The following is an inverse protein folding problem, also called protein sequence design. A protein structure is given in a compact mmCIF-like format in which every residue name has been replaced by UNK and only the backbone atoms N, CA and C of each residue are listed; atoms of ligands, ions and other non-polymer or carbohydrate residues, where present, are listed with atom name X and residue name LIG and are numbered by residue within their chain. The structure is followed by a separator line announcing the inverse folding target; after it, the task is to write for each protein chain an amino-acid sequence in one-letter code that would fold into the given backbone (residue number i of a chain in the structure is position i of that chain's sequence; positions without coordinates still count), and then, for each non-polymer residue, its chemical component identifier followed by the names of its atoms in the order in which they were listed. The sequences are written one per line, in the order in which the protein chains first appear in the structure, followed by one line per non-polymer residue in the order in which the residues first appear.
data_IF_921897287360
#
_entry.id   IF_921897287360
#
_cell.length_a   1.000
_cell.length_b   1.000
_cell.length_c   1.000
_cell.angle_alpha   90.00
_cell.angle_beta   90.00
_cell.angle_gamma   90.00
#
_symmetry.space_group_name_H-M   'P 1'
#
loop_
_entity.id
_entity.type
_entity.pdbx_description
1 polymer ?
#
# COMPACT_ATOMS: atom_id res chain seq x y z
N UNK A 1 -25.25 42.00 -7.27
CA UNK A 1 -24.53 40.55 -7.04
C UNK A 1 -24.49 39.62 -8.29
N UNK A 2 -23.52 39.57 -9.29
CA UNK A 2 -23.67 38.77 -10.44
C UNK A 2 -23.52 36.97 -9.60
N UNK A 3 -24.48 36.20 -10.10
CA UNK A 3 -24.77 34.78 -9.88
C UNK A 3 -22.96 33.85 -9.77
N UNK A 4 -22.94 33.28 -8.35
CA UNK A 4 -21.67 32.83 -8.34
C UNK A 4 -21.96 31.42 -8.93
N UNK A 5 -21.41 31.18 -9.88
CA UNK A 5 -21.63 29.74 -10.49
C UNK A 5 -21.09 28.72 -9.58
N UNK A 6 -21.04 27.12 -9.74
CA UNK A 6 -20.86 26.03 -8.96
C UNK A 6 -20.15 24.98 -9.72
N UNK A 7 -19.33 24.59 -10.24
CA UNK A 7 -18.73 22.81 -10.82
C UNK A 7 -19.34 21.43 -9.62
N UNK A 8 -20.57 20.98 -10.03
CA UNK A 8 -20.59 19.26 -9.45
C UNK A 8 -19.55 18.67 -10.21
N UNK A 9 -18.67 17.50 -9.90
CA UNK A 9 -17.94 16.94 -10.09
C UNK A 9 -18.55 15.85 -9.77
N UNK A 10 -19.18 14.85 -11.04
CA UNK A 10 -20.57 13.92 -10.64
C UNK A 10 -19.87 12.16 -11.01
N UNK A 11 -20.06 11.42 -10.04
CA UNK A 11 -19.87 9.88 -10.34
C UNK A 11 -20.57 9.67 -10.88
N UNK A 12 -20.79 8.93 -12.28
CA UNK A 12 -22.63 8.22 -12.58
C UNK A 12 -22.34 7.05 -12.66
N UNK A 13 -21.38 6.25 -12.24
CA UNK A 13 -21.64 4.70 -11.34
C UNK A 13 -21.48 3.88 -13.00
N UNK A 14 -21.33 2.53 -12.76
CA UNK A 14 -21.17 1.70 -14.04
C UNK A 14 -21.63 2.39 -15.22
N UNK A 15 -23.03 2.26 -15.19
CA UNK A 15 -23.17 2.38 -16.74
C UNK A 15 -25.11 2.88 -16.55
N UNK A 16 -25.72 2.54 -16.09
CA UNK A 16 -27.05 2.40 -15.75
C UNK A 16 -27.31 2.97 -15.10
N UNK A 17 -28.64 3.80 -15.19
CA UNK A 17 -29.14 4.94 -14.63
C UNK A 17 -29.43 4.24 -13.14
N UNK A 18 -29.99 3.14 -12.84
CA UNK A 18 -30.51 2.32 -11.83
C UNK A 18 -28.77 2.41 -10.32
N UNK A 19 -27.80 2.44 -10.89
CA UNK A 19 -26.99 2.23 -10.18
C UNK A 19 -26.33 3.64 -10.02
N UNK A 20 -27.02 4.71 -10.58
CA UNK A 20 -26.42 5.74 -10.08
C UNK A 20 -27.00 6.43 -8.67
N UNK A 21 -26.70 7.41 -8.04
CA UNK A 21 -26.93 7.39 -6.86
C UNK A 21 -27.74 9.09 -6.80
N UNK A 22 -28.60 9.04 -5.78
CA UNK A 22 -29.49 10.13 -6.53
C UNK A 22 -28.79 11.36 -6.19
N UNK A 23 -28.21 11.59 -5.33
CA UNK A 23 -27.28 12.69 -5.13
C UNK A 23 -26.90 12.80 -6.99
N UNK A 24 -25.98 12.29 -7.26
CA UNK A 24 -25.90 12.59 -8.82
C UNK A 24 -27.12 12.77 -9.70
N UNK A 25 -27.94 11.78 -9.69
CA UNK A 25 -29.24 12.69 -10.41
C UNK A 25 -29.64 13.68 -10.38
N UNK A 26 -29.35 14.68 -8.52
CA UNK A 26 -30.23 15.50 -8.27
C UNK A 26 -28.94 16.45 -9.07
N UNK A 27 -28.06 16.73 -8.73
CA UNK A 27 -26.44 17.15 -9.70
C UNK A 27 -26.92 17.32 -10.93
N UNK A 28 -26.93 16.45 -11.79
CA UNK A 28 -27.33 16.67 -13.28
C UNK A 28 -28.22 17.63 -13.50
N UNK A 29 -29.31 17.26 -12.72
CA UNK A 29 -30.95 18.27 -12.75
C UNK A 29 -31.07 19.79 -12.12
N UNK A 30 -29.96 20.06 -11.59
CA UNK A 30 -29.58 21.36 -11.24
C UNK A 30 -28.60 21.69 -11.97
N UNK A 31 -27.92 21.36 -13.10
CA UNK A 31 -26.80 21.86 -13.35
C UNK A 31 -27.39 22.02 -14.84
N UNK A 32 -27.03 23.52 -14.81
CA UNK A 32 -27.33 24.49 -16.32
C UNK A 32 -26.46 23.39 -17.56
N UNK A 33 -25.68 23.33 -17.61
CA UNK A 33 -24.09 23.14 -18.47
C UNK A 33 -23.94 21.27 -17.47
N UNK A 34 -24.00 20.41 -18.75
CA UNK A 34 -23.17 19.21 -18.44
C UNK A 34 -22.39 19.26 -19.53
N UNK A 35 -20.59 18.83 -18.72
CA UNK A 35 -19.53 18.44 -19.74
C UNK A 35 -19.12 16.93 -19.40
N UNK A 36 -18.36 16.79 -20.23
CA UNK A 36 -18.11 15.29 -20.22
C UNK A 36 -17.49 14.17 -21.71
N UNK A 37 -17.32 12.78 -21.54
CA UNK A 37 -16.71 12.46 -22.44
C UNK A 37 -17.95 11.66 -23.45
N UNK A 38 -17.93 12.01 -24.24
CA UNK A 38 -19.13 11.69 -25.48
C UNK A 38 -19.75 10.17 -25.22
N UNK A 39 -19.04 8.72 -24.97
CA UNK A 39 -19.89 7.65 -24.12
C UNK A 39 -20.47 8.00 -23.31
N UNK A 40 -19.86 8.86 -22.29
CA UNK A 40 -20.71 8.58 -20.54
C UNK A 40 -21.81 9.72 -20.58
N UNK A 41 -21.71 10.95 -21.89
CA UNK A 41 -23.02 11.60 -22.08
C UNK A 41 -24.07 11.09 -22.38
N UNK A 42 -23.87 10.10 -23.38
CA UNK A 42 -24.61 8.71 -24.13
C UNK A 42 -25.47 8.16 -23.38
N UNK A 43 -24.48 7.59 -22.39
CA UNK A 43 -25.38 6.57 -21.08
C UNK A 43 -26.75 7.79 -20.07
N UNK A 44 -26.05 8.59 -20.01
CA UNK A 44 -26.82 9.52 -19.16
C UNK A 44 -27.97 10.16 -19.67
N UNK A 45 -28.30 10.15 -21.45
CA UNK A 45 -29.11 10.94 -22.62
C UNK A 45 -30.41 11.16 -21.95
N UNK A 46 -31.42 10.45 -21.42
CA UNK A 46 -32.64 10.87 -20.63
C UNK A 46 -32.52 12.06 -19.69
N UNK A 47 -31.35 12.03 -18.99
CA UNK A 47 -31.25 13.15 -17.98
C UNK A 47 -30.97 14.55 -18.41
N UNK A 48 -30.30 14.87 -19.84
CA UNK A 48 -29.83 15.45 -20.79
C UNK A 48 -30.78 16.99 -21.20
N UNK A 49 -32.16 16.60 -21.12
CA UNK A 49 -33.19 17.70 -21.61
C UNK A 49 -33.08 18.87 -21.18
N UNK A 50 -32.98 19.96 -22.01
CA UNK A 50 -32.84 21.06 -21.67
C UNK A 50 -31.53 21.61 -21.09
N UNK A 51 -30.91 20.88 -20.89
CA UNK A 51 -29.47 21.35 -20.64
C UNK A 51 -28.36 21.91 -21.74
N UNK A 52 -27.19 22.74 -21.64
CA UNK A 52 -26.18 22.75 -22.56
C UNK A 52 -25.60 21.41 -22.75
N UNK A 53 -24.96 20.99 -23.63
CA UNK A 53 -24.00 19.47 -23.71
C UNK A 53 -23.08 20.07 -23.84
N UNK A 54 -22.19 19.55 -23.05
CA UNK A 54 -20.26 20.03 -24.07
C UNK A 54 -19.70 18.55 -23.85
N UNK A 55 -20.07 17.46 -25.52
CA UNK A 55 -19.23 16.33 -25.57
C UNK A 55 -17.76 16.56 -25.96
N UNK A 56 -17.05 16.09 -25.24
CA UNK A 56 -15.46 16.13 -25.92
C UNK A 56 -14.79 14.51 -25.91
N UNK A 57 -13.79 14.36 -26.82
CA UNK A 57 -13.65 13.26 -27.17
C UNK A 57 -12.48 12.43 -26.07
N UNK A 58 -11.77 11.43 -26.08
CA UNK A 58 -11.01 10.89 -25.42
C UNK A 58 -9.16 11.50 -25.53
N UNK A 59 -8.59 12.00 -24.47
CA UNK A 59 -7.39 12.65 -24.03
C UNK A 59 -7.52 14.01 -24.09
N UNK A 60 -8.69 14.37 -24.11
CA UNK A 60 -8.88 15.98 -24.17
C UNK A 60 -9.39 16.42 -22.26
N UNK A 61 -8.88 15.31 -21.78
CA UNK A 61 -9.76 15.58 -20.03
C UNK A 61 -9.04 17.36 -20.02
N UNK A 62 -8.28 18.30 -19.99
CA UNK A 62 -7.87 19.60 -19.73
C UNK A 62 -8.40 20.16 -20.61
N UNK A 63 -9.09 20.12 -21.52
CA UNK A 63 -10.28 20.59 -22.53
C UNK A 63 -11.15 21.08 -21.32
N UNK A 64 -11.56 19.98 -20.87
CA UNK A 64 -13.30 19.48 -20.25
C UNK A 64 -13.21 21.09 -18.91
N UNK A 65 -12.12 20.54 -18.32
CA UNK A 65 -11.48 21.38 -16.84
C UNK A 65 -11.75 22.78 -17.36
N UNK A 66 -10.99 22.90 -18.64
CA UNK A 66 -10.74 24.41 -18.36
C UNK A 66 -12.25 25.47 -18.91
N UNK A 67 -12.90 24.14 -19.79
CA UNK A 67 -14.53 24.77 -20.21
C UNK A 67 -15.42 24.82 -18.61
N UNK A 68 -14.96 23.76 -17.91
CA UNK A 68 -15.61 23.94 -16.20
C UNK A 68 -15.60 24.89 -15.61
N UNK A 69 -14.37 25.35 -15.72
CA UNK A 69 -14.28 26.51 -14.86
C UNK A 69 -14.46 27.79 -15.42
N UNK A 70 -14.26 27.68 -16.65
CA UNK A 70 -14.69 29.29 -17.67
C UNK A 70 -16.57 29.38 -17.35
N UNK A 71 -17.35 28.10 -17.24
CA UNK A 71 -18.22 28.21 -17.65
C UNK A 71 -19.17 28.90 -16.10
N UNK A 72 -18.52 28.31 -15.07
CA UNK A 72 -18.64 28.28 -13.67
C UNK A 72 -18.29 29.84 -13.35
N UNK A 73 -17.53 30.47 -13.84
CA UNK A 73 -16.71 31.61 -13.74
C UNK A 73 -18.03 32.69 -14.08
N UNK A 74 -17.82 32.66 -15.57
CA UNK A 74 -19.01 33.11 -15.80
C UNK A 74 -20.77 33.09 -15.32
N UNK A 75 -21.32 32.79 -13.84
CA UNK A 75 -21.94 32.15 -13.33
C UNK A 75 -22.55 30.99 -13.11
N UNK A 76 -22.36 29.89 -14.26
CA UNK A 76 -23.04 28.80 -14.51
C UNK A 76 -22.82 27.98 -13.67
N UNK A 77 -24.07 26.66 -13.37
CA UNK A 77 -24.23 25.36 -12.54
C UNK A 77 -23.52 24.20 -13.86
N UNK A 78 -22.26 23.91 -13.00
CA UNK A 78 -21.91 23.46 -14.41
C UNK A 78 -21.36 21.50 -13.49
N UNK A 79 -22.16 20.09 -14.53
CA UNK A 79 -21.61 19.47 -13.99
C UNK A 79 -20.57 18.94 -14.58
N UNK A 80 -19.74 18.47 -14.02
CA UNK A 80 -18.65 17.65 -15.11
C UNK A 80 -18.60 16.23 -14.64
N UNK A 81 -18.81 15.61 -16.07
CA UNK A 81 -19.23 14.09 -15.30
C UNK A 81 -17.95 12.99 -15.44
N UNK A 82 -18.07 11.76 -14.91
CA UNK A 82 -17.42 10.60 -14.76
C UNK A 82 -17.73 9.41 -14.85
N UNK A 83 -17.50 8.37 -15.54
CA UNK A 83 -17.78 6.97 -15.14
C UNK A 83 -17.50 6.79 -14.06
N UNK A 84 -17.84 5.64 -13.42
CA UNK A 84 -17.80 4.92 -11.81
C UNK A 84 -17.69 6.47 -10.50
N UNK A 85 -17.00 6.13 -10.04
CA UNK A 85 -16.49 7.69 -9.20
C UNK A 85 -15.75 8.41 -9.82
N UNK A 86 -15.89 10.05 -9.67
CA UNK A 86 -15.13 10.85 -10.14
C UNK A 86 -13.78 11.20 -9.62
N UNK A 87 -13.59 10.61 -8.39
CA UNK A 87 -12.02 10.65 -7.68
C UNK A 87 -11.17 9.45 -8.07
N UNK A 88 -11.55 8.28 -8.50
CA UNK A 88 -11.09 7.39 -8.79
C UNK A 88 -10.54 7.17 -10.44
N UNK A 89 -9.78 7.80 -11.33
CA UNK A 89 -9.05 7.40 -12.06
C UNK A 89 -10.44 8.18 -12.78
N UNK A 90 -10.92 9.57 -12.52
CA UNK A 90 -11.68 10.33 -12.88
C UNK A 90 -11.33 11.68 -13.24
N UNK A 91 -12.29 12.83 -13.35
CA UNK A 91 -12.33 14.22 -13.84
C UNK A 91 -11.84 15.06 -12.58
N UNK A 92 -12.09 14.35 -11.05
CA UNK A 92 -11.29 15.03 -10.01
C UNK A 92 -9.83 15.65 -10.05
N UNK A 93 -9.28 15.57 -10.12
CA UNK A 93 -7.90 14.61 -9.86
C UNK A 93 -7.20 15.73 -11.14
N UNK A 94 -8.14 15.89 -12.34
CA UNK A 94 -7.02 17.23 -13.24
C UNK A 94 -7.92 18.13 -13.23
N UNK A 95 -9.09 18.29 -12.22
CA UNK A 95 -10.22 19.90 -12.05
C UNK A 95 -9.28 20.49 -10.61
N UNK A 96 -9.00 19.36 -10.17
CA UNK A 96 -7.97 20.43 -8.81
C UNK A 96 -6.76 20.45 -9.46
N UNK A 97 -5.99 20.04 -10.26
CA UNK A 97 -4.76 20.25 -10.60
C UNK A 97 -5.32 21.62 -11.55
N UNK A 98 -5.64 21.72 -12.06
CA UNK A 98 -6.03 22.97 -13.13
C UNK A 98 -6.70 24.27 -12.10
N UNK A 99 -7.30 24.28 -10.85
CA UNK A 99 -7.88 25.20 -10.08
C UNK A 99 -6.63 25.24 -9.41
N UNK A 100 -5.81 24.84 -8.85
CA UNK A 100 -4.40 25.05 -7.80
C UNK A 100 -3.31 25.69 -8.51
N UNK A 101 -3.28 25.13 -9.61
CA UNK A 101 -2.38 25.87 -11.03
C UNK A 101 -2.70 27.68 -10.95
N UNK A 102 -3.74 27.52 -10.76
CA UNK A 102 -4.80 28.88 -10.68
C UNK A 102 -5.07 29.83 -9.20
N UNK A 103 -4.06 28.74 -8.33
CA UNK A 103 -4.26 29.72 -7.21
C UNK A 103 -5.47 29.85 -6.48
N UNK A 104 -6.59 28.95 -7.12
CA UNK A 104 -7.89 28.52 -6.42
C UNK A 104 -7.96 28.23 -4.81
N UNK A 105 -9.04 28.80 -3.78
CA UNK A 105 -8.98 28.06 -2.68
C UNK A 105 -10.30 27.91 -2.46
N UNK A 106 -10.78 27.51 -1.63
CA UNK A 106 -12.62 26.83 -1.39
C UNK A 106 -12.75 28.06 -1.12
N UNK A 107 -12.38 28.68 0.09
CA UNK A 107 -13.09 29.89 0.28
C UNK A 107 -13.44 31.26 -0.46
N UNK A 108 -12.35 31.22 -1.77
CA UNK A 108 -12.79 32.28 -2.36
C UNK A 108 -12.28 32.00 -4.01
N UNK A 109 -12.47 30.72 -4.12
CA UNK A 109 -12.86 30.52 -5.63
C UNK A 109 -13.96 30.26 -6.22
N UNK A 110 -14.67 29.75 -7.07
CA UNK A 110 -15.86 28.57 -6.95
C UNK A 110 -16.17 28.09 -6.54
N UNK A 111 -17.51 27.33 -6.07
CA UNK A 111 -17.54 26.19 -5.53
C UNK A 111 -17.72 25.27 -6.17
N UNK A 112 -16.62 24.08 -5.66
CA UNK A 112 -16.73 22.83 -6.21
C UNK A 112 -16.67 21.36 -5.09
N UNK A 113 -18.08 20.82 -5.84
CA UNK A 113 -18.92 19.81 -5.24
C UNK A 113 -18.37 18.47 -5.36
N UNK A 114 -17.89 17.63 -4.57
CA UNK A 114 -17.14 16.62 -4.89
C UNK A 114 -19.01 15.33 -4.98
N UNK A 115 -19.69 14.70 -6.05
CA UNK A 115 -20.90 14.05 -5.80
C UNK A 115 -20.20 12.54 -6.21
N UNK A 116 -20.36 11.63 -5.39
CA UNK A 116 -19.56 10.31 -5.66
C UNK A 116 -20.30 9.34 -6.37
N UNK A 117 -20.08 8.21 -6.82
CA UNK A 117 -20.55 7.61 -8.11
C UNK A 117 -20.03 5.44 -7.54
N UNK A 118 -20.66 4.95 -7.55
CA UNK A 118 -19.94 3.68 -7.61
C UNK A 118 -19.61 3.29 -8.48
N UNK A 119 -18.28 3.05 -7.98
CA UNK A 119 -17.12 2.50 -8.85
C UNK A 119 -16.71 1.09 -9.59
N UNK A 120 -15.98 1.25 -10.68
CA UNK A 120 -15.70 -0.48 -11.12
C UNK A 120 -15.41 -1.51 -10.22
N UNK A 121 -14.73 -1.28 -9.13
CA UNK A 121 -14.17 -2.50 -8.32
C UNK A 121 -15.20 -2.94 -7.74
N UNK A 122 -16.64 -1.54 -7.05
CA UNK A 122 -17.68 -2.57 -6.50
C UNK A 122 -18.72 -2.90 -7.26
N UNK A 123 -18.52 -2.75 -8.28
CA UNK A 123 -19.73 -2.74 -9.61
C UNK A 123 -19.72 -4.28 -9.88
N UNK A 124 -18.19 -4.22 -10.09
CA UNK A 124 -17.85 -5.66 -11.28
C UNK A 124 -17.57 -6.53 -9.64
N UNK A 125 -17.18 -6.10 -8.43
CA UNK A 125 -17.16 -7.54 -7.45
C UNK A 125 -18.56 -7.63 -7.29
N UNK A 126 -19.94 -6.65 -7.12
CA UNK A 126 -21.08 -7.24 -7.29
C UNK A 126 -21.65 -8.20 -8.01
N UNK A 127 -20.78 -8.74 -9.15
CA UNK A 127 -21.50 -9.09 -10.47
C UNK A 127 -20.74 -10.65 -10.28
N UNK A 128 -20.03 -10.63 -9.26
CA UNK A 128 -18.91 -12.06 -9.19
C UNK A 128 -19.15 -12.75 -7.63
N UNK A 129 -19.56 -11.61 -6.46
CA UNK A 129 -19.82 -12.61 -4.84
C UNK A 129 -19.51 -11.66 -3.85
N UNK A 130 -18.37 -11.80 -3.44
CA UNK A 130 -17.60 -10.41 -2.49
C UNK A 130 -15.82 -10.48 -2.13
N UNK A 131 -15.34 -10.60 -3.46
CA UNK A 131 -13.66 -10.42 -4.00
C UNK A 131 -12.83 -9.52 -2.90
N UNK A 132 -13.99 -8.53 -2.81
CA UNK A 132 -13.21 -7.52 -2.16
C UNK A 132 -13.54 -7.05 -0.46
N UNK A 133 -13.85 -8.31 0.36
CA UNK A 133 -14.00 -8.35 1.89
C UNK A 133 -12.91 -8.04 2.44
N UNK A 134 -11.58 -8.04 1.72
CA UNK A 134 -10.43 -8.30 2.78
C UNK A 134 -9.83 -7.03 1.57
N UNK A 135 -8.51 -7.09 2.68
CA UNK A 135 -7.87 -5.56 2.14
C UNK A 135 -7.69 -5.96 0.40
N UNK A 136 -7.67 -4.69 -0.21
CA UNK A 136 -7.55 -4.99 -1.57
C UNK A 136 -7.09 -3.56 -1.60
N UNK A 137 -6.52 -3.40 -2.63
CA UNK A 137 -6.07 -1.89 -4.18
C UNK A 137 -6.56 -2.30 -5.37
N UNK A 138 -6.77 -0.29 -5.82
CA UNK A 138 -6.72 -0.47 -7.33
C UNK A 138 -5.74 0.31 -8.30
N UNK A 139 -5.75 -0.51 -9.08
CA UNK A 139 -4.27 0.34 -9.72
C UNK A 139 -5.00 0.01 -11.51
N UNK A 140 -4.35 0.77 -11.75
CA UNK A 140 -4.77 1.73 -13.34
C UNK A 140 -3.78 1.09 -14.15
N UNK A 141 -3.43 0.41 -14.76
CA UNK A 141 -2.39 0.22 -16.02
C UNK A 141 -2.27 0.66 -17.26
N UNK A 142 -2.88 1.98 -17.25
CA UNK A 142 -2.40 2.90 -17.99
C UNK A 142 -1.48 3.54 -17.67
N UNK A 143 0.02 3.61 -18.94
CA UNK A 143 1.16 4.48 -18.35
C UNK A 143 1.10 5.45 -19.02
N UNK A 144 0.23 5.74 -19.63
CA UNK A 144 -0.44 7.48 -20.42
C UNK A 144 0.72 8.51 -19.13
N UNK A 145 0.34 8.54 -18.50
CA UNK A 145 0.80 10.04 -17.36
C UNK A 145 1.68 9.37 -16.34
N UNK A 146 1.78 7.78 -15.84
CA UNK A 146 2.44 7.37 -14.86
C UNK A 146 3.47 6.39 -15.85
N UNK A 147 4.89 6.03 -15.44
CA UNK A 147 5.88 5.65 -15.96
C UNK A 147 5.60 4.06 -15.56
N UNK A 148 5.92 3.25 -16.26
CA UNK A 148 5.79 1.76 -16.33
C UNK A 148 6.33 1.17 -15.08
N UNK A 149 7.25 1.65 -14.92
CA UNK A 149 8.27 1.35 -13.69
C UNK A 149 7.32 1.64 -12.38
N UNK A 150 7.00 2.63 -11.99
CA UNK A 150 5.96 2.51 -10.61
C UNK A 150 4.59 1.62 -10.55
N UNK A 151 4.00 1.82 -11.44
CA UNK A 151 3.11 0.29 -11.94
C UNK A 151 3.26 -0.09 -11.41
N UNK A 152 4.76 -1.23 -11.73
CA UNK A 152 5.19 -2.38 -12.03
C UNK A 152 5.46 -1.75 -10.60
N UNK A 153 6.40 -1.21 -9.82
CA UNK A 153 6.59 -1.32 -8.24
C UNK A 153 5.20 -1.78 -7.38
N UNK A 154 3.84 -0.36 -7.99
CA UNK A 154 2.99 -1.22 -6.82
C UNK A 154 2.10 -2.40 -7.23
N UNK A 155 2.52 -3.23 -8.80
CA UNK A 155 1.97 -4.17 -8.54
C UNK A 155 2.78 -5.18 -7.75
N UNK A 156 4.08 -5.58 -7.88
CA UNK A 156 5.05 -5.95 -7.24
C UNK A 156 4.52 -5.68 -5.58
N UNK A 157 4.47 -4.41 -5.17
CA UNK A 157 4.09 -4.56 -3.82
C UNK A 157 2.73 -4.63 -3.08
N UNK A 158 1.79 -4.50 -3.71
CA UNK A 158 0.31 -4.96 -3.81
C UNK A 158 0.45 -6.49 -3.63
N UNK A 159 1.36 -7.73 -4.54
CA UNK A 159 1.45 -8.45 -4.77
C UNK A 159 2.05 -9.75 -3.53
N UNK A 160 2.99 -8.94 -2.95
CA UNK A 160 3.70 -8.66 -1.66
C UNK A 160 3.31 -8.95 -0.57
N UNK A 161 2.52 -7.96 -0.59
CA UNK A 161 1.65 -7.73 0.67
C UNK A 161 0.17 -7.85 0.70
N UNK A 162 -0.05 -9.79 -0.21
CA UNK A 162 -1.40 -10.17 -0.22
C UNK A 162 -2.80 -9.53 -0.36
N UNK A 163 -2.25 -8.13 -1.24
CA UNK A 163 -3.69 -7.67 -1.13
C UNK A 163 -4.60 -8.15 -2.68
N UNK A 164 -5.76 -8.23 -2.74
CA UNK A 164 -6.60 -8.37 -3.43
C UNK A 164 -6.03 -6.77 -5.08
N UNK A 165 -6.49 -7.36 -5.62
CA UNK A 165 -6.16 -6.34 -7.00
C UNK A 165 -6.89 -5.90 -7.91
N UNK A 166 -7.66 -4.88 -7.58
CA UNK A 166 -8.54 -4.53 -8.69
C UNK A 166 -7.46 -3.70 -9.60
N UNK A 167 -7.69 -4.10 -11.42
CA UNK A 167 -6.34 -3.68 -12.10
C UNK A 167 -7.69 -3.05 -13.12
N UNK A 168 -7.89 -1.68 -12.85
CA UNK A 168 -8.70 -0.90 -14.08
C UNK A 168 -7.80 -0.15 -15.74
N UNK A 169 -7.95 0.29 -16.35
CA UNK A 169 -7.55 0.63 -17.52
C UNK A 169 -6.32 -0.80 -18.00
N UNK A 170 -6.95 -2.18 -18.34
CA UNK A 170 -6.37 -3.16 -18.09
C UNK A 170 -5.01 -3.05 -19.83
N UNK A 171 -6.02 -2.92 -20.70
CA UNK A 171 -5.40 -3.14 -22.35
C UNK A 171 -6.12 -2.29 -23.31
N UNK A 172 -5.41 -1.58 -24.27
CA UNK A 172 -6.13 -0.87 -25.49
C UNK A 172 -5.46 -1.15 -26.73
N UNK A 173 -5.84 -1.37 -27.44
CA UNK A 173 -5.78 -1.95 -28.95
C UNK A 173 -4.31 -1.35 -29.63
N UNK A 174 -3.58 -0.65 -28.78
CA UNK A 174 -2.08 -0.43 -29.10
C UNK A 174 -0.86 -1.11 -27.73
N UNK A 175 -1.68 -1.87 -26.45
CA UNK A 175 -0.99 -1.92 -25.79
C UNK A 175 -1.26 -3.70 -24.96
N UNK A 176 -0.55 -4.76 -25.84
CA UNK A 176 -0.89 -5.69 -25.24
C UNK A 176 -0.13 -6.17 -23.90
N UNK A 177 1.56 -5.61 -23.91
CA UNK A 177 2.48 -6.20 -23.20
C UNK A 177 2.13 -5.51 -21.38
N UNK A 178 1.87 -4.71 -21.36
CA UNK A 178 1.42 -4.18 -19.74
C UNK A 178 0.54 -5.38 -18.79
N UNK A 179 -0.08 -5.83 -19.56
CA UNK A 179 -1.19 -7.20 -19.57
C UNK A 179 -0.19 -8.30 -18.72
N UNK A 180 0.61 -8.98 -19.82
CA UNK A 180 1.85 -9.19 -19.62
C UNK A 180 2.54 -9.63 -18.81
N UNK A 181 3.20 -8.14 -18.76
CA UNK A 181 4.05 -7.90 -17.76
C UNK A 181 3.38 -7.88 -15.78
N UNK A 182 1.76 -7.85 -16.47
CA UNK A 182 1.29 -7.48 -14.84
C UNK A 182 0.88 -8.79 -14.45
N UNK A 183 0.52 -9.89 -15.31
CA UNK A 183 0.59 -10.99 -14.81
C UNK A 183 2.02 -11.93 -14.56
N UNK A 184 2.94 -11.26 -14.99
CA UNK A 184 4.40 -11.98 -14.93
C UNK A 184 4.65 -11.75 -13.54
N UNK A 185 4.75 -10.48 -13.02
CA UNK A 185 4.57 -9.66 -11.50
C UNK A 185 3.87 -10.76 -10.91
N UNK A 186 2.43 -10.34 -11.07
CA UNK A 186 1.98 -11.12 -9.88
C UNK A 186 1.85 -12.78 -9.46
N UNK A 187 2.75 -13.54 -10.78
CA UNK A 187 2.69 -14.49 -10.30
C UNK A 187 4.09 -15.20 -9.76
N UNK A 188 5.10 -13.71 -9.77
CA UNK A 188 6.14 -14.51 -8.75
C UNK A 188 5.38 -13.91 -7.08
N UNK A 189 4.55 -13.77 -6.76
CA UNK A 189 4.25 -13.73 -5.25
C UNK A 189 2.96 -14.50 -5.24
N UNK A 190 2.61 -15.26 -6.41
CA UNK A 190 0.91 -15.76 -6.34
C UNK A 190 0.92 -17.14 -6.77
N UNK A 191 -0.13 -18.13 -6.63
CA UNK A 191 -0.12 -19.39 -7.01
C UNK A 191 -0.60 -19.16 -8.52
N UNK A 192 -0.53 -19.86 -9.21
CA UNK A 192 -1.04 -19.90 -10.84
C UNK A 192 -2.58 -20.00 -11.28
N UNK A 193 -3.04 -20.78 -10.08
CA UNK A 193 -4.10 -21.18 -9.83
C UNK A 193 -5.38 -19.62 -8.87
N UNK A 194 -4.54 -19.00 -8.82
CA UNK A 194 -5.45 -18.09 -8.07
C UNK A 194 -6.32 -17.35 -8.70
N UNK A 195 -7.66 -16.87 -7.85
CA UNK A 195 -8.71 -16.90 -8.76
C UNK A 195 -8.60 -15.29 -9.61
N UNK A 196 -9.26 -15.15 -10.48
CA UNK A 196 -9.21 -14.29 -11.43
C UNK A 196 -10.87 -13.79 -12.15
N UNK A 197 -11.43 -12.65 -11.48
CA UNK A 197 -12.97 -12.24 -12.27
C UNK A 197 -12.60 -11.02 -13.35
N UNK A 198 -12.84 -11.66 -14.58
CA UNK A 198 -12.88 -10.88 -15.83
C UNK A 198 -14.36 -10.16 -15.60
N UNK A 199 -14.35 -9.01 -15.74
CA UNK A 199 -15.72 -8.16 -15.99
C UNK A 199 -15.84 -7.16 -17.27
N UNK A 200 -16.55 -7.41 -18.07
CA UNK A 200 -16.61 -6.34 -19.29
C UNK A 200 -18.13 -5.48 -18.84
N UNK A 201 -17.66 -4.47 -19.55
CA UNK A 201 -19.05 -3.93 -19.81
C UNK A 201 -20.57 -3.49 -18.35
N UNK A 202 -19.82 -3.81 -16.95
CA UNK A 202 -20.42 -3.86 -16.07
C UNK A 202 -22.04 -3.08 -16.02
N UNK A 203 -23.15 -3.32 -15.54
CA UNK A 203 -24.13 -3.31 -15.83
C UNK A 203 -24.74 -1.89 -17.05
N UNK A 204 -23.73 -2.87 -18.20
CA UNK A 204 -24.59 -2.35 -19.33
C UNK A 204 -24.60 -3.08 -20.65
N UNK A 205 -25.50 -2.93 -21.58
CA UNK A 205 -25.55 -3.78 -22.49
C UNK A 205 -24.80 -5.40 -23.12
N UNK A 206 -23.64 -4.89 -22.74
CA UNK A 206 -22.50 -5.92 -23.16
C UNK A 206 -21.89 -6.31 -22.18
N UNK A 207 -22.83 -6.24 -21.26
CA UNK A 207 -22.19 -6.94 -19.44
C UNK A 207 -21.44 -8.68 -19.98
N UNK A 208 -20.04 -9.05 -19.50
CA UNK A 208 -19.83 -10.55 -19.33
C UNK A 208 -18.59 -10.56 -18.25
N UNK A 209 -19.00 -11.56 -17.58
CA UNK A 209 -18.82 -11.97 -16.52
C UNK A 209 -17.85 -13.44 -16.78
N UNK A 210 -16.49 -13.46 -16.14
CA UNK A 210 -15.53 -14.74 -16.66
C UNK A 210 -15.09 -14.92 -15.31
N UNK A 211 -15.10 -16.35 -14.56
CA UNK A 211 -13.76 -16.01 -13.49
C UNK A 211 -13.02 -17.40 -14.43
N UNK A 212 -11.90 -17.10 -13.79
CA UNK A 212 -10.91 -17.86 -14.11
C UNK A 212 -9.45 -17.59 -13.12
N UNK A 213 -8.25 -18.28 -13.60
CA UNK A 213 -7.32 -18.37 -12.67
C UNK A 213 -6.47 -17.41 -13.70
N UNK A 214 -5.29 -16.73 -12.50
CA UNK A 214 -4.26 -15.61 -12.90
C UNK A 214 -2.99 -16.82 -14.11
N UNK A 215 -2.76 -17.55 -14.07
CA UNK A 215 -2.50 -18.21 -15.54
C UNK A 215 -2.59 -18.13 -16.47
N UNK A 216 -4.49 -18.11 -16.50
CA UNK A 216 -5.15 -18.29 -17.66
C UNK A 216 -5.64 -16.63 -18.21
N UNK A 217 -4.86 -15.77 -17.43
CA UNK A 217 -5.24 -14.50 -18.14
C UNK A 217 -5.23 -14.17 -19.10
N UNK A 218 -4.10 -14.79 -19.76
CA UNK A 218 -3.59 -14.06 -21.60
C UNK A 218 -4.52 -14.66 -22.66
N UNK A 219 -5.49 -15.81 -22.10
CA UNK A 219 -6.56 -16.55 -22.98
C UNK A 219 -6.92 -16.10 -23.84
N UNK A 220 -7.53 -14.72 -22.45
CA UNK A 220 -9.13 -13.71 -22.74
C UNK A 220 -9.02 -12.76 -23.38
N UNK A 221 -9.72 -12.03 -23.53
CA UNK A 221 -10.26 -10.63 -24.31
C UNK A 221 -10.59 -9.94 -23.50
N UNK A 222 -9.67 -9.41 -23.60
CA UNK A 222 -9.40 -7.98 -22.01
C UNK A 222 -9.54 -6.28 -22.95
N UNK A 223 -11.14 -6.08 -22.92
CA UNK A 223 -11.02 -4.82 -23.88
C UNK A 223 -11.03 -3.47 -22.20
N UNK A 224 -10.63 -2.69 -23.30
CA UNK A 224 -10.74 -0.97 -22.62
C UNK A 224 -12.31 -0.76 -20.98
N UNK A 225 -13.20 -1.12 -21.35
CA UNK A 225 -14.58 -1.20 -20.49
C UNK A 225 -14.45 -3.15 -19.77
N UNK A 226 -13.04 -3.18 -19.49
CA UNK A 226 -13.15 -4.73 -18.86
C UNK A 226 -11.94 -3.92 -17.32
N UNK A 227 -12.67 -4.76 -16.07
CA UNK A 227 -12.03 -4.94 -15.13
C UNK A 227 -11.73 -6.01 -14.42
N UNK A 228 -10.54 -6.16 -13.98
CA UNK A 228 -10.35 -7.27 -13.36
C UNK A 228 -9.55 -6.99 -11.93
N UNK A 229 -10.60 -8.38 -11.41
CA UNK A 229 -10.39 -9.17 -9.98
C UNK A 229 -9.31 -10.06 -9.61
N UNK A 230 -7.94 -9.43 -9.18
CA UNK A 230 -7.36 -10.97 -8.64
C UNK A 230 -7.01 -11.09 -7.46
N UNK A 231 -7.59 -12.16 -6.97
CA UNK A 231 -7.86 -12.69 -5.84
C UNK A 231 -6.12 -13.03 -4.96
N UNK A 232 -6.19 -12.94 -3.67
CA UNK A 232 -5.11 -13.15 -2.96
C UNK A 232 -5.26 -14.38 -2.76
N UNK A 233 -4.25 -14.84 -1.67
CA UNK A 233 -3.86 -15.99 -1.08
C UNK A 233 -5.08 -17.11 -0.45
N UNK A 234 -6.34 -16.21 -0.07
CA UNK A 234 -7.11 -16.57 0.40
C UNK A 234 -8.52 -17.10 -0.33
N UNK A 235 -8.12 -16.11 -1.21
CA UNK A 235 -9.40 -15.95 -2.60
C UNK A 235 -9.81 -17.26 -3.05
N UNK A 236 -11.13 -17.81 -3.40
CA UNK A 236 -11.48 -19.11 -3.71
C UNK A 236 -12.27 -18.78 -5.02
N UNK A 237 -13.10 -19.45 -5.88
CA UNK A 237 -13.30 -19.14 -7.31
C UNK A 237 -14.47 -20.65 -6.80
N UNK A 238 -15.77 -20.91 -6.54
CA UNK A 238 -16.55 -22.36 -6.27
C UNK A 238 -17.80 -21.63 -6.72
N UNK A 239 -18.45 -22.43 -7.39
CA UNK A 239 -19.87 -22.61 -7.56
C UNK A 239 -20.55 -21.42 -7.87
N UNK A 240 -19.58 -20.63 -9.25
CA UNK A 240 -19.33 -19.45 -9.76
C UNK A 240 -19.59 -18.34 -9.25
N UNK A 241 -19.03 -18.25 -7.83
CA UNK A 241 -18.86 -17.24 -7.39
C UNK A 241 -17.05 -16.83 -6.67
N UNK A 242 -16.79 -15.62 -6.77
CA UNK A 242 -15.59 -15.32 -6.39
C UNK A 242 -15.72 -14.88 -4.62
N UNK A 243 -14.75 -15.38 -3.64
CA UNK A 243 -14.75 -14.83 -2.60
C UNK A 243 -13.43 -14.33 -2.04
N UNK A 244 -13.46 -13.85 -0.98
CA UNK A 244 -11.98 -13.52 -0.33
C UNK A 244 -12.26 -13.74 1.37
N UNK A 245 -12.25 -14.79 1.90
CA UNK A 245 -13.07 -15.14 3.06
C UNK A 245 -12.25 -14.04 3.94
N UNK A 246 -13.26 -13.52 4.96
CA UNK A 246 -12.66 -12.54 6.09
C UNK A 246 -12.10 -13.16 7.12
N UNK A 247 -11.62 -14.29 7.17
CA UNK A 247 -10.95 -15.26 8.20
C UNK A 247 -11.76 -16.11 9.66
N UNK A 248 -12.85 -16.16 9.31
CA UNK A 248 -13.94 -16.43 10.12
C UNK A 248 -13.87 -17.99 10.46
N UNK A 249 -13.75 -18.58 9.66
CA UNK A 249 -13.65 -20.11 9.76
C UNK A 249 -12.30 -20.56 9.81
N UNK A 250 -11.40 -19.99 10.00
CA UNK A 250 -9.64 -19.98 10.14
C UNK A 250 -9.86 -19.78 12.37
N UNK A 251 -11.02 -18.70 12.18
CA UNK A 251 -11.13 -18.31 13.55
C UNK A 251 -11.78 -19.46 14.24
N UNK A 252 -12.65 -20.36 13.74
CA UNK A 252 -13.86 -21.21 14.52
C UNK A 252 -12.70 -22.32 14.35
N UNK A 253 -12.04 -22.78 13.31
CA UNK A 253 -11.34 -24.05 13.08
C UNK A 253 -9.87 -24.16 13.55
N UNK A 254 -9.82 -23.32 14.53
CA UNK A 254 -8.64 -23.42 15.62
C UNK A 254 -9.39 -23.41 17.00
N UNK A 255 -10.73 -23.28 17.23
CA UNK A 255 -11.04 -23.67 18.54
C UNK A 255 -10.75 -25.16 18.78
N UNK A 256 -11.01 -25.80 17.94
CA UNK A 256 -11.14 -27.40 17.74
C UNK A 256 -9.51 -27.72 18.67
N UNK A 257 -8.38 -26.80 18.13
CA UNK A 257 -7.06 -26.41 18.62
C UNK A 257 -6.73 -26.28 20.24
N UNK A 258 -7.93 -26.04 20.20
CA UNK A 258 -7.43 -25.30 22.21
C UNK A 258 -7.58 -23.60 22.05
N UNK A 259 -8.72 -23.24 22.82
CA UNK A 259 -8.45 -22.10 23.38
C UNK A 259 -7.25 -21.54 23.92
N UNK A 260 -6.27 -20.91 23.34
CA UNK A 260 -5.28 -19.81 24.64
C UNK A 260 -6.06 -19.50 25.78
N UNK A 261 -4.86 -20.01 26.64
CA UNK A 261 -5.79 -19.13 28.11
C UNK A 261 -5.51 -17.57 27.99
N UNK A 262 -6.94 -16.78 28.14
CA UNK A 262 -7.65 -15.74 27.99
C UNK A 262 -7.66 -14.92 26.44
N UNK A 263 -7.65 -15.80 25.53
CA UNK A 263 -8.25 -15.56 23.85
C UNK A 263 -9.91 -15.59 24.28
N UNK A 264 -10.41 -14.66 23.65
CA UNK A 264 -11.98 -14.29 23.63
C UNK A 264 -12.30 -13.94 22.20
N UNK A 265 -13.63 -13.82 21.69
CA UNK A 265 -14.15 -13.42 20.50
C UNK A 265 -13.71 -11.93 20.12
N UNK A 266 -13.58 -10.99 20.97
CA UNK A 266 -12.95 -9.51 20.90
C UNK A 266 -11.10 -9.69 20.83
N UNK A 267 -10.59 -10.73 21.46
CA UNK A 267 -9.37 -10.39 21.67
C UNK A 267 -8.47 -12.35 21.20
N UNK A 268 -8.17 -12.20 19.62
CA UNK A 268 -6.92 -13.27 19.01
C UNK A 268 -5.88 -13.49 19.63
N UNK A 269 -5.69 -14.38 20.53
CA UNK A 269 -3.86 -14.45 20.85
C UNK A 269 -3.54 -15.58 19.77
N UNK A 270 -3.58 -16.33 18.84
CA UNK A 270 -3.69 -16.93 17.96
C UNK A 270 -3.02 -15.76 16.11
N UNK A 271 -4.08 -15.16 16.41
CA UNK A 271 -3.65 -14.24 15.05
C UNK A 271 -3.97 -13.33 14.82
N UNK A 272 -4.53 -12.34 16.29
CA UNK A 272 -4.61 -10.73 16.47
C UNK A 272 -3.25 -10.26 17.13
N UNK A 273 -3.41 -8.65 17.35
CA UNK A 273 -1.56 -8.29 17.37
C UNK A 273 -1.10 -8.31 18.67
N UNK A 274 -1.81 -8.92 19.22
CA UNK A 274 -1.35 -9.52 20.83
C UNK A 274 -0.28 -11.08 20.76
N UNK A 275 -1.41 -11.86 19.84
CA UNK A 275 -0.59 -13.23 19.04
C UNK A 275 0.26 -12.64 18.42
N UNK A 276 0.43 -11.88 17.54
CA UNK A 276 1.61 -12.01 16.62
C UNK A 276 2.66 -11.12 17.37
N UNK A 277 2.47 -10.05 18.46
CA UNK A 277 3.75 -9.96 19.06
C UNK A 277 3.80 -11.21 20.01
N UNK A 278 3.16 -11.76 20.76
CA UNK A 278 3.82 -13.33 21.72
C UNK A 278 4.55 -14.18 20.36
N UNK A 279 4.23 -14.21 19.18
CA UNK A 279 5.12 -15.41 18.20
C UNK A 279 6.32 -14.60 17.42
N UNK A 280 6.27 -12.86 17.44
CA UNK A 280 7.39 -12.52 17.48
C UNK A 280 8.48 -12.51 18.66
N UNK A 281 8.17 -12.19 19.63
CA UNK A 281 9.03 -12.56 21.10
C UNK A 281 9.69 -13.94 20.86
N UNK A 282 8.77 -14.56 20.69
CA UNK A 282 8.97 -16.33 20.71
C UNK A 282 10.04 -16.33 19.39
N UNK A 283 9.66 -15.83 18.66
CA UNK A 283 10.80 -16.22 17.35
C UNK A 283 12.22 -15.77 17.72
N UNK A 284 11.79 -14.44 18.09
CA UNK A 284 13.48 -13.53 17.91
C UNK A 284 14.16 -14.47 19.32
N UNK A 285 13.21 -15.14 20.57
CA UNK A 285 14.13 -15.46 21.18
C UNK A 285 14.74 -17.15 20.93
N UNK A 286 14.17 -17.74 19.72
CA UNK A 286 14.72 -19.04 19.31
C UNK A 286 15.91 -18.74 17.90
N UNK A 287 15.31 -17.64 17.31
CA UNK A 287 16.36 -17.44 15.66
C UNK A 287 17.12 -15.86 15.79
N UNK A 288 16.93 -15.07 16.85
CA UNK A 288 17.57 -13.89 16.70
C UNK A 288 17.25 -12.99 16.36
N UNK A 289 17.36 -11.94 17.00
CA UNK A 289 16.86 -10.40 16.39
C UNK A 289 16.68 -10.13 15.02
N UNK A 290 18.32 -10.35 14.55
CA UNK A 290 18.27 -10.14 13.09
C UNK A 290 17.41 -11.02 12.53
N UNK A 291 17.59 -11.98 12.80
CA UNK A 291 16.67 -13.45 12.22
C UNK A 291 15.63 -12.75 11.65
N UNK A 292 14.85 -12.38 12.89
CA UNK A 292 13.36 -11.65 13.15
C UNK A 292 13.06 -10.68 12.24
N UNK A 293 13.94 -9.84 12.51
CA UNK A 293 13.83 -8.53 11.30
C UNK A 293 14.04 -9.01 10.15
N UNK A 294 14.71 -9.61 9.45
CA UNK A 294 14.73 -10.13 7.89
C UNK A 294 13.30 -10.72 7.96
N UNK A 295 12.70 -11.34 8.35
CA UNK A 295 11.41 -12.28 8.56
C UNK A 295 10.22 -11.57 8.03
N UNK A 296 10.23 -10.28 9.12
CA UNK A 296 9.49 -9.74 8.93
C UNK A 296 9.64 -8.45 7.95
N UNK A 297 10.64 -8.48 7.20
CA UNK A 297 10.47 -6.57 6.94
C UNK A 297 10.65 -5.65 7.39
N UNK A 298 11.05 -5.29 8.76
CA UNK A 298 10.73 -4.87 9.94
C UNK A 298 11.65 -4.38 10.24
N UNK A 299 12.43 -3.04 10.85
CA UNK A 299 13.59 -2.54 11.28
C UNK A 299 14.46 -3.14 13.04
N UNK A 300 15.06 -3.69 13.21
CA UNK A 300 15.55 -4.26 14.41
C UNK A 300 14.76 -3.51 15.79
N UNK A 301 15.08 -2.55 15.67
CA UNK A 301 14.39 -1.50 16.82
C UNK A 301 12.85 -1.65 17.18
N UNK A 302 12.31 -2.58 16.18
CA UNK A 302 11.01 -2.38 16.91
C UNK A 302 10.85 -3.86 16.99
N UNK A 303 11.89 -5.07 17.27
CA UNK A 303 11.28 -6.39 17.83
C UNK A 303 12.34 -5.80 19.04
N UNK A 304 13.00 -5.02 19.33
CA UNK A 304 13.74 -4.48 20.88
C UNK A 304 12.52 -4.08 21.82
N UNK A 305 12.14 -3.63 21.03
CA UNK A 305 10.79 -2.04 21.80
C UNK A 305 9.97 -3.59 21.99
N UNK A 306 9.52 -4.40 21.60
CA UNK A 306 8.18 -5.26 21.48
C UNK A 306 9.13 -6.07 22.92
N UNK A 307 10.25 -6.61 22.74
CA UNK A 307 10.77 -7.13 24.08
C UNK A 307 10.71 -6.76 24.81
N UNK A 308 11.05 -5.16 25.32
CA UNK A 308 11.37 -4.53 26.61
C UNK A 308 9.53 -5.03 27.36
N UNK A 309 8.90 -4.64 25.88
CA UNK A 309 7.10 -4.42 26.88
C UNK A 309 6.27 -5.76 27.16
N UNK A 310 7.58 -6.85 26.71
CA UNK A 310 6.93 -8.33 27.51
C UNK A 310 7.75 -8.78 28.57
N UNK A 311 6.83 -8.81 29.54
CA UNK A 311 7.71 -10.16 30.77
C UNK A 311 7.80 -11.03 30.39
N UNK A 312 7.73 -11.47 29.23
CA UNK A 312 7.28 -13.19 28.87
C UNK A 312 8.99 -13.30 28.01
N UNK A 313 9.33 -12.17 27.59
CA UNK A 313 10.89 -12.08 26.48
C UNK A 313 11.73 -13.22 27.01
N UNK A 314 12.45 -14.23 26.46
CA UNK A 314 13.50 -15.12 26.95
C UNK A 314 14.78 -14.14 26.62
N UNK A 315 14.43 -12.87 26.38
CA UNK A 315 15.73 -12.04 26.18
C UNK A 315 15.69 -10.85 27.14
N UNK A 316 16.44 -10.80 27.79
CA UNK A 316 16.85 -9.42 28.32
C UNK A 316 17.12 -7.90 27.76
N UNK A 317 16.25 -7.39 27.43
CA UNK A 317 16.24 -6.29 26.79
C UNK A 317 16.17 -4.88 27.78
N UNK A 318 17.27 -4.14 27.63
CA UNK A 318 17.21 -2.95 28.46
C UNK A 318 17.52 -1.61 27.43
N UNK A 319 16.57 -0.68 27.24
CA UNK A 319 17.11 0.27 26.59
C UNK A 319 17.93 0.99 27.21
N UNK A 320 19.32 1.45 26.35
CA UNK A 320 20.46 2.37 27.68
C UNK A 320 19.82 3.83 27.33
N UNK A 321 19.95 4.38 28.31
CA UNK A 321 19.49 6.06 28.29
C UNK A 321 20.51 6.78 28.04
N UNK A 322 22.03 6.23 27.78
CA UNK A 322 23.35 7.16 27.11
C UNK A 322 23.77 6.42 26.35
N UNK A 323 23.86 5.88 25.08
CA UNK A 323 24.37 5.21 23.94
C UNK A 323 25.96 5.13 24.27
N UNK A 324 26.61 6.20 24.36
CA UNK A 324 27.59 6.20 24.96
C UNK A 324 28.41 5.73 25.86
N UNK A 325 27.66 6.03 27.16
CA UNK A 325 28.84 5.09 28.24
C UNK A 325 28.02 3.27 27.79
N UNK A 326 27.05 3.02 27.32
CA UNK A 326 26.53 1.62 26.69
C UNK A 326 28.22 1.10 25.54
N UNK A 327 28.38 2.12 24.63
CA UNK A 327 29.41 1.54 24.07
C UNK A 327 30.66 1.42 24.99
N UNK A 328 31.32 2.68 25.70
CA UNK A 328 32.42 2.48 26.33
C UNK A 328 32.41 1.46 27.26
N UNK A 329 31.18 0.65 27.95
CA UNK A 329 31.41 -0.23 28.64
C UNK A 329 31.75 -1.59 27.89
N UNK A 330 30.44 -1.80 26.69
CA UNK A 330 31.13 -2.77 25.64
C UNK A 330 32.39 -2.80 24.92
N UNK A 331 33.19 -2.16 24.99
CA UNK A 331 34.81 -1.83 24.29
C UNK A 331 35.80 -2.88 25.36
N UNK A 332 34.71 -2.80 26.57
CA UNK A 332 36.10 -3.50 27.79
C UNK A 332 35.56 -4.66 28.02
N UNK A 333 34.51 -5.30 27.24
CA UNK A 333 34.14 -7.02 27.13
C UNK A 333 34.94 -8.07 26.65
N UNK A 334 35.58 -9.12 27.95
CA UNK A 334 36.60 -9.95 27.31
C UNK A 334 35.47 -10.64 25.95
N UNK A 335 36.51 -11.21 25.19
CA UNK A 335 35.89 -12.00 23.66
C UNK A 335 35.43 -11.22 23.12
N UNK A 336 34.87 -10.09 23.03
CA UNK A 336 33.96 -9.43 22.17
C UNK A 336 33.98 -9.23 20.59
N UNK A 337 33.08 -9.78 20.46
CA UNK A 337 32.86 -9.57 18.26
C UNK A 337 31.86 -8.13 18.19
N UNK A 338 32.92 -7.73 17.00
CA UNK A 338 31.77 -6.60 16.72
C UNK A 338 31.33 -7.05 14.97
N UNK A 339 29.97 -7.14 15.15
CA UNK A 339 29.15 -7.41 13.97
C UNK A 339 28.62 -6.14 13.18
N UNK A 340 28.93 -6.19 12.10
CA UNK A 340 28.79 -5.08 10.84
C UNK A 340 27.83 -5.24 9.78
N UNK A 341 26.72 -4.64 9.61
CA UNK A 341 26.20 -5.50 7.79
C UNK A 341 26.22 -4.37 6.92
N UNK A 342 26.69 -5.33 5.80
CA UNK A 342 27.91 -4.44 5.21
C UNK A 342 26.88 -3.86 3.84
N UNK A 343 25.24 -3.95 4.29
CA UNK A 343 24.31 -3.86 2.71
C UNK A 343 23.61 -3.01 2.20
N UNK A 344 23.73 -2.73 0.85
CA UNK A 344 22.75 -1.41 0.50
C UNK A 344 21.44 -2.08 0.17
N UNK A 345 20.88 -3.32 -0.11
CA UNK A 345 20.13 -3.82 -0.13
C UNK A 345 19.34 -4.78 0.69
N UNK A 346 17.96 -5.33 0.65
CA UNK A 346 17.48 -6.38 1.93
C UNK A 346 17.37 -7.63 1.21
N UNK A 347 18.07 -7.69 0.37
CA UNK A 347 18.14 -9.05 -0.50
C UNK A 347 19.36 -9.76 -0.49
N UNK A 348 20.77 -8.98 0.12
CA UNK A 348 22.18 -9.35 -0.05
C UNK A 348 22.53 -9.01 1.05
N UNK A 349 22.02 -9.64 2.67
CA UNK A 349 22.54 -9.54 3.55
C UNK A 349 24.37 -9.82 3.66
N UNK A 350 24.69 -8.92 3.71
CA UNK A 350 25.89 -9.59 4.69
C UNK A 350 26.95 -9.29 6.08
N UNK A 351 27.07 -9.84 6.81
CA UNK A 351 27.54 -9.76 7.64
C UNK A 351 29.09 -10.21 8.06
N UNK A 352 29.90 -8.55 8.79
CA UNK A 352 31.13 -9.01 8.98
C UNK A 352 30.94 -9.59 10.38
N UNK A 353 32.19 -10.36 10.97
CA UNK A 353 32.30 -9.96 12.18
C UNK A 353 33.56 -10.09 12.35
N UNK A 354 34.49 -9.25 13.57
CA UNK A 354 35.76 -8.91 13.78
C UNK A 354 35.82 -8.83 15.42
N UNK A 355 36.76 -9.91 15.92
CA UNK A 355 37.48 -9.84 16.99
C UNK A 355 37.90 -8.16 17.78
N UNK A 356 36.67 -8.23 18.88
CA UNK A 356 37.50 -7.08 19.23
C UNK A 356 39.01 -6.91 19.74
N UNK A 357 39.19 -8.27 20.32
CA UNK A 357 40.69 -8.49 20.89
C UNK A 357 41.70 -7.94 20.13
N UNK A 358 41.56 -7.74 19.03
CA UNK A 358 42.61 -7.78 17.55
C UNK A 358 42.38 -6.34 17.81
N UNK A 359 41.54 -5.40 18.04
CA UNK A 359 41.42 -3.83 17.89
C UNK A 359 42.58 -3.10 18.88
N UNK A 360 43.71 -2.62 17.84
CA UNK A 360 45.05 -2.20 18.14
C UNK A 360 44.20 -0.43 18.59
N UNK A 361 43.32 0.30 18.16
CA UNK A 361 42.59 1.25 18.95
C UNK A 361 41.05 0.59 18.55
N UNK A 362 40.42 1.13 20.36
CA UNK A 362 39.25 1.34 20.91
C UNK A 362 38.72 3.16 21.10
N UNK A 363 38.27 3.86 19.84
CA UNK A 363 38.26 4.90 20.71
C UNK A 363 36.46 5.93 20.83
N UNK A 364 36.25 6.02 22.26
CA UNK A 364 34.57 6.36 22.17
C UNK A 364 34.54 7.68 21.07
N UNK A 365 33.33 7.92 20.51
CA UNK A 365 32.44 9.10 20.12
C UNK A 365 33.31 10.10 21.37
N UNK A 366 33.74 11.49 20.48
CA UNK A 366 34.44 12.78 20.91
C UNK A 366 32.97 13.64 21.54
N UNK A 367 33.68 14.79 22.22
CA UNK A 367 32.30 15.22 22.96
C UNK A 367 31.85 16.52 21.86
N UNK A 368 32.62 16.48 20.55
CA UNK A 368 31.20 17.07 19.47
C UNK A 368 30.74 16.67 18.36
N UNK A 369 30.94 15.43 18.96
CA UNK A 369 30.42 14.38 17.52
C UNK A 369 31.12 13.64 16.79
N UNK A 370 32.50 13.81 17.08
CA UNK A 370 33.50 13.22 16.41
C UNK A 370 32.95 11.57 16.63
N UNK A 371 33.68 10.09 15.39
CA UNK A 371 33.11 9.45 14.89
C UNK A 371 33.87 8.73 16.60
N UNK A 372 33.15 7.56 16.64
CA UNK A 372 33.89 6.15 17.31
C UNK A 372 34.47 5.44 16.40
N UNK A 373 35.78 5.38 16.78
CA UNK A 373 36.89 4.64 15.37
C UNK A 373 37.49 3.08 16.36
N UNK A 374 36.99 2.04 15.52
CA UNK A 374 37.69 1.17 15.93
C UNK A 374 38.62 0.24 15.10
N UNK A 375 40.05 0.07 15.28
CA UNK A 375 40.61 -0.20 14.14
C UNK A 375 42.10 -2.04 14.70
N UNK A 376 42.05 -2.69 13.64
CA UNK A 376 42.30 -4.23 14.07
C UNK A 376 43.32 -3.98 12.80
N UNK A 377 44.07 -5.43 12.88
CA UNK A 377 44.90 -5.81 11.91
C UNK A 377 44.24 -5.81 10.42
N UNK A 378 44.38 -5.27 9.46
CA UNK A 378 43.58 -5.18 8.12
C UNK A 378 42.05 -4.56 8.03
N UNK A 379 41.63 -4.11 9.12
CA UNK A 379 40.54 -3.15 9.25
C UNK A 379 40.01 -2.28 10.45
N UNK A 380 39.50 -0.98 9.50
CA UNK A 380 39.22 0.47 10.21
C UNK A 380 37.71 0.45 10.13
N UNK A 381 37.29 0.45 11.46
CA UNK A 381 35.48 1.30 11.51
C UNK A 381 35.11 2.53 11.92
N UNK A 382 34.40 3.23 11.30
CA UNK A 382 34.52 4.51 11.94
C UNK A 382 32.72 4.70 11.83
N UNK A 383 32.26 4.84 13.09
CA UNK A 383 31.46 4.71 13.70
C UNK A 383 30.43 6.67 13.33
N UNK A 384 30.30 6.94 12.52
CA UNK A 384 29.26 8.64 12.14
C UNK A 384 28.24 8.50 13.74
N UNK A 385 28.95 8.99 14.62
CA UNK A 385 27.84 8.61 16.10
C UNK A 385 26.77 9.39 16.12
N UNK A 386 26.79 11.31 15.49
CA UNK A 386 25.86 11.43 15.06
C UNK A 386 24.35 10.54 14.82
N UNK A 387 24.63 9.49 13.66
CA UNK A 387 23.95 8.60 13.35
C UNK A 387 23.27 8.05 14.25
N UNK A 388 23.48 7.43 15.68
CA UNK A 388 23.40 6.73 16.82
C UNK A 388 22.61 7.30 17.50
N UNK A 389 21.13 6.82 16.96
CA UNK A 389 20.12 7.84 17.98
C UNK A 389 19.61 6.71 19.07
N UNK A 390 19.94 5.86 19.13
CA UNK A 390 19.53 4.62 20.53
C UNK A 390 20.51 3.37 20.36
N UNK A 391 20.33 3.15 21.71
CA UNK A 391 21.10 1.68 21.80
C UNK A 391 20.36 1.01 23.37
N UNK A 392 20.93 -0.52 23.00
CA UNK A 392 19.79 -1.06 23.81
C UNK A 392 21.27 -2.38 24.17
N UNK A 393 20.99 -2.86 25.22
CA UNK A 393 21.82 -3.71 26.12
C UNK A 393 21.03 -5.13 25.98
N UNK A 394 20.96 -6.29 24.96
CA UNK A 394 20.31 -7.39 25.39
C UNK A 394 20.73 -8.41 26.01
N UNK A 395 20.51 -9.34 26.25
CA UNK A 395 21.41 -10.46 27.25
C UNK A 395 20.16 -11.78 27.28
N UNK A 396 20.93 -12.63 26.93
CA UNK A 396 20.20 -14.29 27.04
C UNK A 396 21.08 -15.08 28.05
N UNK A 397 20.74 -16.44 28.36
CA UNK A 397 22.14 -17.67 28.97
C UNK A 397 23.23 -17.73 28.42
N UNK A 398 23.45 -17.20 27.04
CA UNK A 398 24.64 -17.57 26.47
C UNK A 398 25.53 -16.00 26.31
N UNK A 399 24.81 -15.28 25.90
CA UNK A 399 25.29 -13.93 25.47
C UNK A 399 25.15 -12.42 26.14
N UNK A 400 25.88 -11.42 26.32
CA UNK A 400 25.15 -9.84 26.25
C UNK A 400 25.86 -9.27 24.83
N UNK A 401 24.94 -8.57 24.74
CA UNK A 401 24.99 -7.90 23.03
C UNK A 401 24.86 -6.53 23.26
N UNK A 402 25.21 -5.49 23.11
CA UNK A 402 25.15 -3.75 22.88
C UNK A 402 24.33 -3.62 21.22
N UNK A 403 23.34 -2.89 20.93
CA UNK A 403 22.73 -2.97 19.69
C UNK A 403 22.68 -1.07 19.69
N UNK A 404 23.59 -0.86 18.68
CA UNK A 404 23.33 0.57 18.36
C UNK A 404 22.64 1.23 17.12
N UNK A 405 21.28 1.70 17.44
CA UNK A 405 20.62 2.03 16.10
C UNK A 405 20.03 3.27 15.65
N UNK A 406 19.99 3.57 14.59
CA UNK A 406 19.86 4.70 13.60
C UNK A 406 18.35 5.22 13.63
N UNK A 407 18.16 6.59 13.21
CA UNK A 407 16.67 7.20 13.60
C UNK A 407 15.81 6.69 12.71
N UNK A 408 16.32 5.79 11.52
CA UNK A 408 15.15 4.80 10.65
C UNK A 408 15.01 3.09 11.36
N UNK A 409 15.90 2.77 12.59
CA UNK A 409 15.63 1.79 13.29
C UNK A 409 16.30 0.78 12.73
N UNK A 410 17.35 1.26 11.76
CA UNK A 410 18.30 0.25 11.47
C UNK A 410 19.62 0.07 12.27
N UNK A 411 20.66 -1.09 12.57
CA UNK A 411 21.91 -1.69 13.47
C UNK A 411 22.60 -0.88 12.39
N UNK A 412 23.36 -0.36 13.39
CA UNK A 412 24.45 0.42 12.88
C UNK A 412 25.61 -0.39 13.15
N UNK A 413 25.89 -0.75 14.06
CA UNK A 413 26.69 -1.51 15.30
C UNK A 413 26.50 -2.18 16.42
N UNK A 414 26.64 -3.36 16.18
CA UNK A 414 26.73 -4.64 17.07
C UNK A 414 27.66 -4.81 17.73
N UNK A 415 27.75 -4.81 19.60
CA UNK A 415 29.15 -5.69 19.50
C UNK A 415 28.19 -6.65 20.63
N UNK A 416 29.27 -7.96 20.94
CA UNK A 416 28.56 -9.68 21.57
C UNK A 416 29.41 -9.95 21.96
N UNK A 417 29.32 -10.29 23.57
CA UNK A 417 30.15 -11.02 24.10
C UNK A 417 29.56 -12.27 24.67
N UNK A 418 30.11 -13.22 23.99
CA UNK A 418 29.44 -14.58 24.43
C UNK A 418 29.71 -14.67 25.61
N UNK A 419 28.55 -15.20 26.90
CA UNK A 419 28.52 -15.89 27.98
C UNK A 419 29.81 -16.88 29.29
#
# INVERSE_FOLDING_TARGET
MSRRGKILLVGLGPGDLEQMTGRAQAAIAAAEVVIGYRTYLRSIAPLLTGKTVVARDMAEEMARCREAVARAEAGQVVALVSSGDVGIFGMAGPLYEHLLERAWTPETGIEVEVVPGVTAASACASLVGAPLTHDFCAISLSDLLTPWSVIAARLEAAARADFVTVLYNPQSRRRTDQMREAQAILLRHRPSDTPLAIVHAAYRPRQSVELTTLERLLEHDVGMISTLIVGNSSSIAQAGVMVTPRGYRRKYDDLDAGVKPGESPRHSLSSGFAGWRHALIEHAGRHGIAATARMLGAPPTRILEALIESPASPLGVVRAPNPTTLFEQALHWPNALVHLNLTQSPATALEAILELSDAVQRQGPGADGAPATLSGPGWRLELPWTAVVSAYQVSDHHQIAAWFQSASGETLLRIERPR
#
